data_IF_881246332330
#
_entry.id   IF_881246332330
#
_cell.length_a   1.000
_cell.length_b   1.000
_cell.length_c   1.000
_cell.angle_alpha   90.00
_cell.angle_beta   90.00
_cell.angle_gamma   90.00
#
_symmetry.space_group_name_H-M   'P 1'
#
loop_
_entity.id
_entity.type
_entity.pdbx_description
1 polymer ?
#
# COMPACT_ATOMS: atom_id res chain seq x y z
N UNK A 1 -2.65 8.49 7.90
CA UNK A 1 -2.13 7.29 7.45
C UNK A 1 -0.51 6.89 8.29
N UNK A 2 -0.46 5.60 8.77
CA UNK A 2 0.82 4.57 8.94
C UNK A 2 0.57 3.61 7.71
N UNK A 3 2.09 3.91 7.22
CA UNK A 3 2.69 2.73 6.21
C UNK A 3 4.10 2.08 7.11
N UNK A 4 3.90 1.12 7.45
CA UNK A 4 5.03 0.06 8.22
C UNK A 4 5.35 1.25 9.49
N UNK A 5 4.29 1.35 10.27
CA UNK A 5 4.71 2.25 11.20
C UNK A 5 5.15 4.02 11.01
N UNK A 6 4.93 4.12 9.93
CA UNK A 6 5.78 5.88 9.98
C UNK A 6 4.40 6.54 9.26
N UNK A 7 4.27 8.09 9.68
CA UNK A 7 2.89 8.76 9.86
C UNK A 7 3.28 9.22 8.12
N UNK A 8 2.37 9.76 7.43
CA UNK A 8 2.26 10.08 6.17
C UNK A 8 0.88 10.75 5.94
N UNK A 9 1.30 11.89 5.31
CA UNK A 9 -0.56 12.25 4.66
C UNK A 9 -1.00 11.41 3.42
N UNK A 10 -2.19 11.92 3.75
CA UNK A 10 -2.78 10.76 2.10
C UNK A 10 -3.13 11.94 1.57
N UNK A 11 -2.90 12.19 -0.22
CA UNK A 11 -3.52 12.90 -0.78
C UNK A 11 -5.05 12.47 -0.88
N UNK A 12 -6.15 13.30 -1.51
CA UNK A 12 -7.58 12.92 -1.63
C UNK A 12 -7.38 12.28 -2.59
N UNK A 13 -8.15 10.70 -2.59
CA UNK A 13 -8.51 10.13 -3.40
C UNK A 13 -7.16 8.81 -3.36
N UNK A 14 -6.03 9.04 -3.15
CA UNK A 14 -5.04 8.00 -3.44
C UNK A 14 -5.66 6.89 -2.85
N UNK A 15 -4.82 6.05 -3.91
CA UNK A 15 -5.47 4.62 -3.85
C UNK A 15 -3.59 3.78 -3.35
N UNK A 16 -3.97 2.53 -3.16
CA UNK A 16 -2.98 1.84 -2.88
C UNK A 16 -1.85 1.49 -4.29
N UNK A 17 -2.22 1.22 -5.40
CA UNK A 17 -1.32 1.45 -6.49
C UNK A 17 -0.38 3.06 -6.74
N UNK A 18 -1.14 4.32 -6.10
CA UNK A 18 -0.85 5.31 -6.10
C UNK A 18 0.65 5.53 -5.33
N UNK A 19 0.25 4.87 -3.81
CA UNK A 19 0.99 4.80 -2.95
C UNK A 19 2.21 3.71 -2.93
N UNK A 20 2.02 2.98 -3.59
CA UNK A 20 3.26 1.87 -4.14
C UNK A 20 3.79 3.06 -4.94
N UNK A 21 3.21 2.95 -5.82
CA UNK A 21 4.37 3.82 -6.74
C UNK A 21 5.11 5.24 -6.46
N UNK A 22 4.67 6.11 -5.55
CA UNK A 22 4.93 6.66 -5.09
C UNK A 22 6.39 7.03 -3.72
N UNK A 23 6.08 5.25 -3.38
CA UNK A 23 7.07 4.75 -2.57
C UNK A 23 8.04 4.13 -2.64
N UNK A 24 8.17 3.95 -4.57
CA UNK A 24 9.00 3.05 -5.25
C UNK A 24 8.82 1.47 -5.31
N UNK A 25 7.92 1.37 -4.76
CA UNK A 25 7.73 -0.23 -4.84
C UNK A 25 7.14 -0.77 -6.34
N UNK A 26 7.45 -1.78 -6.84
CA UNK A 26 6.52 -2.61 -7.53
C UNK A 26 5.24 -3.15 -7.59
N UNK A 27 4.66 -2.90 -7.85
CA UNK A 27 2.99 -3.57 -7.66
C UNK A 27 3.13 -5.14 -7.56
N UNK A 28 3.78 -5.59 -8.30
CA UNK A 28 3.77 -7.19 -8.72
C UNK A 28 5.01 -7.55 -7.88
N UNK A 29 5.34 -7.10 -6.72
CA UNK A 29 6.57 -7.98 -5.86
C UNK A 29 6.50 -7.48 -4.62
N UNK A 30 5.19 -6.68 -4.06
CA UNK A 30 4.95 -6.49 -2.74
C UNK A 30 3.72 -7.11 -2.50
N UNK A 31 2.92 -7.83 -1.31
CA UNK A 31 2.05 -7.83 -0.20
C UNK A 31 1.38 -6.69 0.49
N UNK A 32 0.03 -6.19 0.41
CA UNK A 32 -0.21 -5.01 1.29
C UNK A 32 -1.39 -5.15 1.89
N UNK A 33 -1.49 -5.20 2.95
CA UNK A 33 -2.49 -5.38 4.23
C UNK A 33 -2.98 -4.00 4.10
N UNK A 34 -4.21 -3.65 4.41
CA UNK A 34 -5.20 -2.43 5.12
C UNK A 34 -5.64 -2.77 6.00
N UNK A 35 -5.37 -2.28 7.82
CA UNK A 35 -6.03 -2.53 8.64
C UNK A 35 -6.11 -4.20 9.13
N UNK A 36 -5.19 -4.86 8.63
CA UNK A 36 -4.66 -6.48 9.06
C UNK A 36 -5.53 -7.36 7.62
N UNK A 37 -6.11 -6.97 6.46
CA UNK A 37 -7.06 -7.20 5.80
C UNK A 37 -5.76 -7.05 4.28
N UNK A 38 -5.69 -8.35 4.06
CA UNK A 38 -4.93 -8.30 2.79
C UNK A 38 -5.64 -7.89 1.71
N UNK A 39 -5.13 -6.69 0.73
CA UNK A 39 -5.61 -6.64 -0.08
C UNK A 39 -5.17 -6.96 -1.92
N UNK A 40 -5.97 -7.62 -2.29
CA UNK A 40 -5.74 -8.44 -3.50
C UNK A 40 -4.91 -7.21 -4.29
N UNK A 41 -3.94 -7.84 -5.37
CA UNK A 41 -3.46 -7.41 -6.00
C UNK A 41 -4.15 -6.69 -7.17
N UNK A 42 -5.54 -7.01 -7.91
CA UNK A 42 -6.05 -7.05 -8.64
C UNK A 42 -7.14 -5.66 -8.24
N UNK A 43 -6.65 -5.31 -6.71
CA UNK A 43 -7.79 -4.14 -6.26
C UNK A 43 -6.78 -3.10 -5.62
N UNK A 44 -5.63 -3.39 -6.26
CA UNK A 44 -4.70 -2.54 -5.73
C UNK A 44 -5.01 -0.70 -6.78
N UNK A 45 -5.58 -0.46 -7.78
CA UNK A 45 -5.72 0.17 -8.56
C UNK A 45 -7.47 1.31 -8.05
N UNK A 46 -7.86 0.49 -6.93
CA UNK A 46 -9.00 0.70 -6.79
C UNK A 46 -9.44 1.11 -5.58
N UNK A 47 -8.05 0.69 -4.48
CA UNK A 47 -8.46 0.29 -3.15
C UNK A 47 -8.34 1.97 -2.38
N UNK A 48 -9.16 2.43 -1.82
CA UNK A 48 -9.01 3.85 -1.50
C UNK A 48 -8.25 4.13 -0.37
N UNK A 49 -7.49 5.04 -0.16
CA UNK A 49 -6.64 5.02 1.17
C UNK A 49 -7.27 6.22 1.98
N UNK A 50 -7.10 6.19 3.45
CA UNK A 50 -7.73 7.37 3.94
C UNK A 50 -6.79 7.64 5.22
N UNK A 51 -7.03 8.95 6.06
CA UNK A 51 -5.94 9.27 7.13
C UNK A 51 -6.32 8.46 8.31
N UNK A 52 -6.87 7.65 7.93
CA UNK A 52 -7.55 6.40 9.46
C UNK A 52 -6.47 4.61 9.24
N UNK A 53 -6.11 5.08 7.81
CA UNK A 53 -5.71 3.39 7.84
C UNK A 53 -4.55 3.16 8.29
N UNK A 54 -4.16 2.28 8.23
CA UNK A 54 -2.70 1.46 8.68
C UNK A 54 -2.52 0.55 7.84
N UNK A 55 -1.46 0.70 6.92
CA UNK A 55 -0.95 -0.29 5.99
C UNK A 55 0.52 -0.95 6.07
N UNK A 56 0.42 -2.05 6.06
CA UNK A 56 1.62 -3.00 5.80
C UNK A 56 2.19 -3.16 4.58
N UNK A 57 2.87 -2.80 4.02
CA UNK A 57 3.71 -3.42 2.96
C UNK A 57 4.71 -4.27 3.24
N UNK A 58 4.77 -5.38 2.54
CA UNK A 58 5.73 -6.26 2.28
C UNK A 58 6.64 -6.53 0.88
N UNK A 59 7.70 -6.34 0.85
CA UNK A 59 8.25 -6.62 -0.20
C UNK A 59 9.03 -7.85 -0.52
N UNK A 60 8.61 -8.83 -1.58
CA UNK A 60 8.90 -10.10 -1.76
C UNK A 60 10.67 -9.80 -2.15
N UNK A 61 11.56 -10.74 -1.30
CA UNK A 61 12.60 -10.48 -1.66
C UNK A 61 12.77 -11.55 -3.04
N UNK A 62 13.14 -10.40 -4.06
CA UNK A 62 13.28 -11.39 -4.96
C UNK A 62 13.97 -12.00 -5.42
N UNK A 63 14.29 -13.15 -4.46
CA UNK A 63 15.44 -14.44 -4.71
C UNK A 63 15.24 -14.24 -6.55
N UNK A 64 15.04 -13.60 -7.14
CA UNK A 64 15.14 -14.17 -8.21
C UNK A 64 15.54 -13.41 -8.95
#
# INVERSE_FOLDING_TARGET
>A
MKVNGNERAVPVEETVLALLKELGHDPQRVAVEKNGTIIPRAQFAEEKLTDADHLEVVCFVGGG
#
